data_IF_895474848674
#
_entry.id   IF_895474848674
#
_cell.length_a   1.000
_cell.length_b   1.000
_cell.length_c   1.000
_cell.angle_alpha   90.00
_cell.angle_beta   90.00
_cell.angle_gamma   90.00
#
_symmetry.space_group_name_H-M   'P 1'
#
loop_
_entity.id
_entity.type
_entity.pdbx_description
1 polymer ?
#
# COMPACT_ATOMS: atom_id res chain seq x y z
N UNK A 1 -17.83 3.36 -1.50
CA UNK A 1 -18.04 1.88 -0.81
C UNK A 1 -17.12 2.26 0.85
N UNK A 2 -17.89 1.01 1.26
CA UNK A 2 -17.54 1.47 2.92
C UNK A 2 -16.14 0.78 3.40
N UNK A 3 -15.18 1.13 4.54
CA UNK A 3 -14.04 0.24 4.73
C UNK A 3 -14.06 -0.82 5.44
N UNK A 4 -14.20 -1.83 5.03
CA UNK A 4 -13.38 -3.45 5.48
C UNK A 4 -12.29 -3.57 6.22
N UNK A 5 -12.34 -4.20 7.56
CA UNK A 5 -11.22 -4.40 8.19
C UNK A 5 -10.56 -5.65 7.57
N UNK A 6 -9.08 -5.39 7.53
CA UNK A 6 -7.90 -6.36 7.01
C UNK A 6 -7.17 -6.12 7.66
N UNK A 7 -6.09 -7.38 7.59
CA UNK A 7 -4.32 -7.29 7.78
C UNK A 7 -3.54 -6.68 7.05
N UNK A 8 -2.58 -5.51 7.39
CA UNK A 8 -2.07 -4.34 6.36
C UNK A 8 -0.98 -5.88 5.49
N UNK A 9 -0.91 -5.38 5.02
CA UNK A 9 -0.14 -6.06 4.26
C UNK A 9 1.89 -6.06 4.24
N UNK A 10 1.99 -4.79 4.96
CA UNK A 10 3.52 -4.42 5.42
C UNK A 10 3.44 -4.61 6.81
N UNK A 11 2.93 -4.80 7.48
CA UNK A 11 3.11 -5.31 8.61
C UNK A 11 2.20 -6.35 9.78
N UNK A 12 1.46 -6.60 9.00
CA UNK A 12 0.12 -7.62 9.50
C UNK A 12 -0.37 -7.27 10.97
N UNK A 13 -0.56 -6.15 11.19
CA UNK A 13 -1.56 -5.70 11.95
C UNK A 13 -3.15 -4.74 11.29
N UNK A 14 -3.46 -5.29 12.12
CA UNK A 14 -5.24 -4.94 11.97
C UNK A 14 -5.22 -3.47 11.50
N UNK A 15 -6.05 -3.41 10.35
CA UNK A 15 -6.18 -2.28 9.36
C UNK A 15 -7.60 -1.84 8.83
N UNK A 16 -7.94 -1.20 7.75
CA UNK A 16 -9.40 -0.91 7.15
C UNK A 16 -8.70 -1.07 5.51
N UNK A 17 -9.45 -1.97 4.52
CA UNK A 17 -8.86 -1.27 3.13
C UNK A 17 -10.66 -0.77 2.99
N UNK A 18 -10.55 -0.42 1.41
CA UNK A 18 -11.23 0.32 0.68
C UNK A 18 -10.97 -0.22 -0.67
N UNK A 19 -11.77 -0.32 -1.41
CA UNK A 19 -11.01 -1.24 -2.95
C UNK A 19 -11.08 0.76 -3.52
N UNK A 20 -10.18 1.09 -4.13
CA UNK A 20 -9.71 1.84 -4.78
C UNK A 20 -9.55 2.16 -6.30
N UNK A 21 -9.74 2.75 -6.95
CA UNK A 21 -9.77 2.73 -8.41
C UNK A 21 -7.97 3.05 -9.48
N UNK A 22 -7.91 2.89 -10.29
CA UNK A 22 -8.23 1.96 -11.25
C UNK A 22 -8.51 0.57 -11.02
N UNK A 23 -7.76 -0.20 -10.22
CA UNK A 23 -7.23 -1.24 -9.88
C UNK A 23 -6.73 -2.09 -8.61
N UNK A 24 -7.03 -1.43 -7.24
CA UNK A 24 -6.46 -1.86 -6.43
C UNK A 24 -7.09 -1.34 -5.09
N UNK A 25 -6.34 -1.24 -3.48
CA UNK A 25 -7.18 -0.68 -2.64
C UNK A 25 -6.46 0.34 -1.78
N UNK A 26 -6.92 1.39 -0.92
CA UNK A 26 -6.13 1.88 -0.24
C UNK A 26 -6.54 1.43 1.27
N UNK A 27 -5.20 1.03 1.80
CA UNK A 27 -5.41 0.87 3.12
C UNK A 27 -4.97 2.05 3.84
N UNK A 28 -5.63 1.50 5.02
CA UNK A 28 -6.00 2.47 6.42
C UNK A 28 -5.32 1.91 7.55
N UNK A 29 -3.87 1.99 7.71
CA UNK A 29 -3.09 0.85 8.85
C UNK A 29 -2.67 2.06 10.00
N UNK A 30 -2.68 1.81 11.17
CA UNK A 30 -2.61 2.70 12.55
C UNK A 30 -0.51 2.89 12.32
N UNK A 31 -0.41 1.55 12.03
CA UNK A 31 1.46 1.29 11.93
C UNK A 31 2.40 2.31 10.81
N UNK A 32 1.47 2.11 9.84
CA UNK A 32 2.11 2.26 8.52
C UNK A 32 1.73 3.75 7.85
N UNK A 33 0.44 3.94 7.98
CA UNK A 33 -0.41 4.92 7.91
C UNK A 33 -1.35 4.34 7.02
N UNK A 34 -1.30 5.96 5.50
CA UNK A 34 -2.81 5.12 4.52
C UNK A 34 -1.62 5.05 3.15
N UNK A 35 -2.23 4.15 2.29
CA UNK A 35 -1.56 3.96 1.36
C UNK A 35 -2.13 2.59 0.17
N UNK A 36 -1.75 3.27 -0.66
CA UNK A 36 -2.61 2.52 -2.04
C UNK A 36 -1.54 1.18 -2.42
N UNK A 37 -2.45 0.05 -2.48
CA UNK A 37 -1.77 -1.16 -3.03
C UNK A 37 -2.55 -1.83 -4.48
N UNK A 38 -1.69 -2.06 -5.64
CA UNK A 38 -2.63 -2.54 -6.60
C UNK A 38 -2.95 -4.07 -6.60
N UNK A 39 -3.42 -4.59 -6.99
CA UNK A 39 -4.64 -5.97 -7.15
C UNK A 39 -3.31 -6.52 -7.27
N UNK A 40 -2.37 -7.03 -8.41
CA UNK A 40 -1.08 -7.32 -8.44
C UNK A 40 0.34 -7.49 -7.48
N UNK A 41 0.12 -6.47 -7.20
CA UNK A 41 1.02 -5.78 -5.82
C UNK A 41 0.81 -6.81 -4.50
N UNK A 42 -0.51 -6.74 -4.29
CA UNK A 42 -1.16 -7.57 -3.07
C UNK A 42 -1.08 -9.26 -3.14
N UNK A 43 -1.72 -9.51 -4.33
CA UNK A 43 -0.93 -11.22 -4.61
C UNK A 43 0.11 -11.39 -4.38
N UNK A 44 1.33 -10.47 -5.03
CA UNK A 44 2.83 -10.61 -5.17
C UNK A 44 3.22 -10.16 -3.66
N UNK A 45 1.93 -9.72 -2.85
CA UNK A 45 2.86 -9.95 -1.27
C UNK A 45 4.38 -10.50 -0.55
N UNK A 46 4.49 -11.15 -1.25
CA UNK A 46 5.77 -11.99 -0.89
C UNK A 46 6.72 -11.41 -1.49
N UNK A 47 7.22 -10.65 -2.38
CA UNK A 47 7.90 -9.68 -3.56
C UNK A 47 7.82 -8.37 -2.77
N UNK A 48 6.71 -8.01 -2.12
CA UNK A 48 6.87 -6.47 -1.31
C UNK A 48 8.24 -6.36 -0.64
N UNK A 49 8.86 -5.54 -1.07
CA UNK A 49 10.34 -5.06 -0.33
C UNK A 49 10.24 -4.96 1.53
N UNK A 50 11.96 -5.68 2.00
CA UNK A 50 11.41 -4.98 3.49
C UNK A 50 11.38 -4.01 3.81
N UNK A 51 12.02 -2.91 3.01
CA UNK A 51 12.19 -1.17 3.18
C UNK A 51 10.87 -0.80 2.52
N UNK A 52 9.50 -1.50 2.36
CA UNK A 52 7.98 -0.54 1.93
C UNK A 52 7.72 0.03 2.93
N UNK A 53 7.99 -0.44 4.13
CA UNK A 53 7.26 0.15 5.20
C UNK A 53 8.13 1.52 5.64
N UNK A 54 9.27 1.23 5.48
CA UNK A 54 10.14 2.54 5.60
C UNK A 54 9.62 3.98 4.17
N UNK A 55 10.05 3.11 3.22
CA UNK A 55 9.48 4.31 1.86
C UNK A 55 7.82 4.70 2.06
N UNK A 56 6.79 4.11 2.45
CA UNK A 56 5.46 4.22 2.79
C UNK A 56 5.56 5.25 3.55
N UNK A 57 6.23 5.52 4.56
CA UNK A 57 5.95 6.57 5.62
C UNK A 57 6.99 7.88 5.25
N UNK A 58 8.02 7.84 4.50
CA UNK A 58 9.04 8.50 4.01
C UNK A 58 8.29 9.28 3.03
N UNK A 59 7.45 8.64 1.52
CA UNK A 59 6.62 9.19 0.85
C UNK A 59 5.18 9.70 2.07
N UNK A 60 5.00 9.70 2.50
CA UNK A 60 3.85 10.50 3.16
C UNK A 60 4.23 11.39 3.72
N UNK A 61 5.62 11.73 4.66
CA UNK A 61 6.24 12.78 5.38
C UNK A 61 6.42 13.61 4.47
N UNK A 62 6.65 13.81 3.14
CA UNK A 62 6.83 14.85 1.67
C UNK A 62 5.44 14.78 1.13
N UNK A 63 4.19 14.59 2.36
CA UNK A 63 3.26 14.73 1.97
C UNK A 63 2.17 13.97 0.39
N UNK A 64 3.24 12.85 -0.08
CA UNK A 64 2.38 12.07 -1.15
C UNK A 64 1.41 11.33 -0.40
N UNK A 65 0.63 10.48 -1.42
CA UNK A 65 0.31 9.25 -1.63
C UNK A 65 0.55 8.25 -2.03
N UNK A 66 1.18 6.87 -1.14
CA UNK A 66 2.28 6.25 -1.48
C UNK A 66 1.01 4.82 -2.22
N UNK A 67 2.16 4.38 -3.40
CA UNK A 67 1.64 3.62 -3.78
C UNK A 67 2.47 1.78 -4.46
N UNK A 68 1.77 1.00 -3.74
CA UNK A 68 2.91 -0.44 -4.03
C UNK A 68 2.23 -1.05 -5.24
N UNK A 69 2.79 -0.78 -6.63
CA UNK A 69 2.63 -1.62 -7.08
C UNK A 69 3.42 -2.70 -7.82
N UNK A 70 3.04 -3.31 -8.88
CA UNK A 70 4.05 -4.29 -9.73
C UNK A 70 4.90 -4.06 -10.86
N UNK A 71 5.70 -3.97 -11.36
CA UNK A 71 6.43 -3.37 -12.41
C UNK A 71 6.98 -4.63 -12.77
N UNK A 72 8.01 -3.86 -14.22
CA UNK A 72 8.99 -5.39 -14.98
C UNK A 72 9.89 -5.79 -13.99
N UNK A 73 10.34 -5.17 -12.90
CA UNK A 73 11.77 -5.38 -11.80
C UNK A 73 11.10 -6.02 -10.53
N UNK A 74 9.88 -6.34 -10.58
CA UNK A 74 8.94 -6.99 -9.30
C UNK A 74 8.10 -5.52 -8.50
N UNK A 75 8.17 -5.89 -7.57
CA UNK A 75 7.10 -4.93 -6.57
C UNK A 75 8.03 -3.43 -6.37
N UNK A 76 7.27 -2.25 -6.52
CA UNK A 76 7.81 -0.93 -6.56
C UNK A 76 6.94 -0.22 -5.04
N UNK A 77 7.35 0.95 -4.73
CA UNK A 77 6.94 1.44 -3.47
C UNK A 77 7.21 2.98 -4.71
N UNK A 78 5.91 3.86 -5.02
CA UNK A 78 5.96 5.13 -5.77
C UNK A 78 5.18 5.94 -5.03
N UNK A 79 5.46 7.38 -4.87
CA UNK A 79 4.14 8.46 -5.19
C UNK A 79 3.24 8.31 -5.79
N UNK A 80 2.41 8.04 -5.84
CA UNK A 80 0.87 7.69 -5.97
C UNK A 80 0.67 8.70 -7.10
N UNK A 81 0.05 8.99 -7.99
CA UNK A 81 -0.38 10.41 -8.71
C UNK A 81 -2.12 10.87 -8.21
N UNK A 82 -1.91 12.20 -8.04
CA UNK A 82 -3.39 12.58 -7.52
C UNK A 82 -4.61 12.50 -8.69
#
# INVERSE_FOLDING_TARGET
MSPEPANCPLCGAAAERTRAAPRGYLYLCPGCGAYHISRSALACRQDIPASARSDVRLLRAYGHQPQIEVCRDGVRIVPGRR
#
